data_IF_876507180106
#
_entry.id   IF_876507180106
#
_cell.length_a   1.000
_cell.length_b   1.000
_cell.length_c   1.000
_cell.angle_alpha   90.00
_cell.angle_beta   90.00
_cell.angle_gamma   90.00
#
_symmetry.space_group_name_H-M   'P 1'
#
loop_
_entity.id
_entity.type
_entity.pdbx_description
1 polymer ?
#
# COMPACT_ATOMS: atom_id res chain seq x y z
N UNK A 1 6.45 -8.95 28.11
CA UNK A 1 7.24 -9.33 26.97
C UNK A 1 6.95 -8.80 25.46
N UNK A 2 8.06 -8.44 24.70
CA UNK A 2 7.57 -7.72 23.66
C UNK A 2 6.42 -8.05 22.39
N UNK A 3 5.38 -7.09 22.29
CA UNK A 3 4.50 -8.11 21.39
C UNK A 3 4.17 -7.53 20.00
N UNK A 4 3.44 -8.06 18.88
CA UNK A 4 3.55 -7.54 17.75
C UNK A 4 1.98 -6.42 17.92
N UNK A 5 2.55 -5.29 17.00
CA UNK A 5 1.12 -4.02 17.21
C UNK A 5 1.33 -4.19 15.27
N UNK A 6 -0.01 -4.38 15.03
CA UNK A 6 -0.49 -4.90 13.94
C UNK A 6 -1.19 -3.36 13.34
N UNK A 7 -1.19 -2.69 11.78
CA UNK A 7 -2.08 -1.87 11.24
C UNK A 7 -2.38 -2.49 10.33
N UNK A 8 -3.66 -2.62 9.78
CA UNK A 8 -4.21 -3.00 8.56
C UNK A 8 -5.24 -1.81 7.53
N UNK A 9 -4.60 -0.98 7.13
CA UNK A 9 -4.90 -0.18 6.00
C UNK A 9 -5.65 -0.52 5.11
N UNK A 10 -6.92 -0.59 4.80
CA UNK A 10 -7.94 -1.34 3.71
C UNK A 10 -7.68 0.14 2.48
N UNK A 11 -8.45 -0.64 1.24
CA UNK A 11 -8.76 0.52 0.37
C UNK A 11 -9.75 1.51 0.51
N UNK A 12 -9.98 2.02 -0.37
CA UNK A 12 -11.11 2.76 -0.41
C UNK A 12 -12.40 2.32 -1.23
N UNK A 13 -14.10 2.56 -0.68
CA UNK A 13 -14.94 1.94 -1.06
C UNK A 13 -15.08 0.40 -1.29
N UNK A 14 -14.35 0.03 -0.01
CA UNK A 14 -14.48 -1.19 -0.11
C UNK A 14 -15.32 -1.47 1.83
N UNK A 15 -16.67 -1.20 1.44
CA UNK A 15 -17.81 -1.35 2.15
C UNK A 15 -17.53 -2.63 3.00
N UNK A 16 -17.14 -3.00 4.03
CA UNK A 16 -18.01 -4.31 4.88
C UNK A 16 -18.41 -5.12 4.40
N UNK A 17 -18.39 -5.34 3.34
CA UNK A 17 -19.57 -6.17 2.61
C UNK A 17 -19.24 -7.77 2.29
N UNK A 18 -19.80 -8.30 1.46
CA UNK A 18 -19.17 -9.61 1.06
C UNK A 18 -18.20 -9.76 0.17
N UNK A 19 -17.64 -9.08 -0.25
CA UNK A 19 -16.14 -8.88 -1.41
C UNK A 19 -15.13 -8.43 -0.39
N UNK A 20 -14.52 -8.80 0.04
CA UNK A 20 -13.67 -8.64 1.25
C UNK A 20 -12.51 -8.63 0.77
N UNK A 21 -11.44 -7.61 0.75
CA UNK A 21 -9.89 -7.34 0.24
C UNK A 21 -9.32 -8.30 0.75
N UNK A 22 -7.77 -8.34 0.41
CA UNK A 22 -6.73 -9.76 1.59
C UNK A 22 -6.03 -8.70 2.98
N UNK A 23 -6.75 -7.46 2.92
CA UNK A 23 -6.31 -6.90 4.28
C UNK A 23 -7.50 -7.21 4.87
N UNK A 24 -8.81 -7.29 5.18
CA UNK A 24 -9.51 -7.88 6.26
C UNK A 24 -9.43 -9.03 6.42
N UNK A 25 -8.98 -10.19 5.04
CA UNK A 25 -8.99 -11.68 4.85
C UNK A 25 -7.85 -11.82 6.42
N UNK A 26 -6.47 -11.45 5.89
CA UNK A 26 -5.30 -11.23 6.67
C UNK A 26 -5.98 -11.09 7.93
N UNK A 27 -6.72 -9.64 8.00
CA UNK A 27 -7.28 -9.32 9.62
C UNK A 27 -8.06 -10.93 10.45
N UNK A 28 -8.46 -11.22 9.78
CA UNK A 28 -9.53 -12.19 10.26
C UNK A 28 -8.76 -13.67 10.79
N UNK A 29 -7.55 -13.94 10.17
CA UNK A 29 -6.07 -14.66 10.48
C UNK A 29 -5.26 -14.43 11.49
N UNK A 30 -5.54 -13.04 12.26
CA UNK A 30 -4.89 -12.63 13.24
C UNK A 30 -5.22 -13.45 14.79
N UNK A 31 -4.13 -14.33 15.04
CA UNK A 31 -4.24 -14.84 16.65
C UNK A 31 -4.87 -13.47 17.82
N UNK A 32 -6.19 -13.94 18.26
CA UNK A 32 -6.26 -12.54 18.93
C UNK A 32 -5.67 -12.78 20.78
N UNK A 33 -4.76 -12.78 21.08
CA UNK A 33 -4.16 -12.58 22.42
C UNK A 33 -3.27 -11.30 22.45
N UNK A 34 -4.33 -10.46 23.22
CA UNK A 34 -3.34 -9.14 23.68
C UNK A 34 -2.28 -9.13 24.34
N UNK A 35 -2.09 -10.05 25.20
CA UNK A 35 -0.29 -9.89 25.62
C UNK A 35 0.45 -9.99 24.58
N UNK A 36 0.20 -11.08 23.32
CA UNK A 36 1.09 -11.53 22.34
C UNK A 36 1.23 -10.10 21.11
N UNK A 37 -0.13 -10.06 21.09
CA UNK A 37 -0.47 -9.35 19.42
C UNK A 37 -1.66 -8.18 19.53
N UNK A 38 -1.55 -7.16 19.43
CA UNK A 38 -2.65 -6.20 19.21
C UNK A 38 -2.69 -5.73 17.50
N UNK A 39 -4.08 -5.72 17.10
CA UNK A 39 -4.12 -5.58 15.88
C UNK A 39 -5.49 -4.30 15.69
N UNK A 40 -4.86 -3.28 14.68
CA UNK A 40 -6.13 -2.37 14.08
C UNK A 40 -6.44 -2.47 12.79
N UNK A 41 -7.48 -2.57 12.32
CA UNK A 41 -8.32 -2.51 11.07
C UNK A 41 -8.72 -0.72 10.77
N UNK A 42 -8.43 -0.15 9.52
CA UNK A 42 -8.76 0.47 9.05
C UNK A 42 -9.36 0.63 7.79
N UNK A 43 -10.42 0.76 7.61
CA UNK A 43 -11.48 0.27 6.59
C UNK A 43 -11.06 1.45 5.37
N UNK A 44 -10.73 2.35 5.92
CA UNK A 44 -10.14 3.15 4.72
C UNK A 44 -11.35 4.35 4.59
N UNK A 45 -11.49 5.38 3.75
CA UNK A 45 -11.75 6.34 3.27
C UNK A 45 -13.02 6.28 2.28
N UNK A 46 -14.12 6.82 2.51
CA UNK A 46 -14.94 6.72 1.18
C UNK A 46 -16.27 5.82 1.87
N UNK A 47 -16.51 5.36 3.06
CA UNK A 47 -17.50 4.11 3.64
C UNK A 47 -17.93 4.99 4.71
N UNK A 48 -17.41 6.69 5.28
CA UNK A 48 -18.55 7.41 5.45
C UNK A 48 -19.02 8.23 5.12
N UNK A 49 -20.38 8.29 4.33
CA UNK A 49 -21.26 9.29 3.25
C UNK A 49 -21.15 10.78 4.59
N UNK A 50 -20.33 11.89 3.45
CA UNK A 50 -21.17 13.54 3.56
C UNK A 50 -22.41 12.88 3.93
N UNK A 51 -22.74 13.83 5.27
CA UNK A 51 -24.68 14.10 4.96
C UNK A 51 -24.98 14.99 3.92
N UNK A 52 -25.87 14.65 3.30
CA UNK A 52 -26.12 15.47 2.03
C UNK A 52 -26.20 14.76 0.32
N UNK A 53 -25.49 13.84 0.10
CA UNK A 53 -25.55 13.38 -1.28
C UNK A 53 -26.36 12.58 -1.94
N UNK A 54 -26.86 13.57 -2.46
CA UNK A 54 -28.52 12.96 -2.77
C UNK A 54 -28.63 12.12 -4.56
N UNK A 55 -27.64 12.15 -4.99
CA UNK A 55 -27.44 11.49 -6.72
C UNK A 55 -26.54 10.56 -6.46
N UNK A 56 -27.32 8.89 -6.82
CA UNK A 56 -25.93 8.06 -6.96
C UNK A 56 -24.69 8.10 -8.15
N UNK A 57 -25.45 8.62 -8.89
CA UNK A 57 -24.30 9.06 -10.12
C UNK A 57 -23.33 10.10 -9.95
N UNK A 58 -23.12 10.88 -9.55
CA UNK A 58 -22.23 12.42 -8.98
C UNK A 58 -21.76 11.16 -7.88
N UNK A 59 -22.03 10.75 -7.12
CA UNK A 59 -21.76 9.72 -5.32
C UNK A 59 -19.77 8.90 -6.62
N UNK A 60 -20.14 8.31 -7.79
CA UNK A 60 -19.51 7.56 -8.55
C UNK A 60 -18.07 8.21 -8.89
N UNK A 61 -18.82 9.90 -9.77
CA UNK A 61 -17.75 10.40 -10.75
C UNK A 61 -16.53 11.59 -9.52
N UNK A 62 -17.55 11.88 -8.73
CA UNK A 62 -17.00 12.14 -7.22
C UNK A 62 -16.07 11.40 -6.68
N UNK A 63 -15.96 10.25 -6.26
CA UNK A 63 -15.36 9.12 -6.05
C UNK A 63 -14.23 9.18 -6.80
N UNK A 64 -14.33 8.96 -7.63
CA UNK A 64 -13.45 8.54 -8.99
C UNK A 64 -12.56 10.10 -9.21
N UNK A 65 -13.03 10.97 -9.24
CA UNK A 65 -12.03 12.15 -9.60
C UNK A 65 -11.96 13.07 -8.36
N UNK A 66 -12.23 12.57 -7.21
CA UNK A 66 -11.54 12.78 -5.91
C UNK A 66 -10.82 14.43 -5.25
N UNK A 67 -11.51 15.20 -5.63
CA UNK A 67 -11.90 15.80 -4.30
C UNK A 67 -11.36 15.64 -2.85
N UNK A 68 -11.56 14.58 -2.31
CA UNK A 68 -11.85 14.41 -0.81
C UNK A 68 -10.27 13.45 -0.97
N UNK A 69 -9.25 13.58 -2.23
CA UNK A 69 -8.39 12.74 -1.54
C UNK A 69 -6.94 12.80 -0.76
N UNK A 70 -7.32 14.26 -0.48
CA UNK A 70 -6.34 14.60 0.65
C UNK A 70 -6.47 14.88 1.91
N UNK A 71 -7.13 15.42 1.83
CA UNK A 71 -8.81 15.29 3.77
C UNK A 71 -8.50 13.72 4.25
N UNK A 72 -8.45 13.26 3.24
CA UNK A 72 -8.83 11.35 3.61
C UNK A 72 -7.55 10.43 4.21
N UNK A 73 -6.41 11.02 3.79
CA UNK A 73 -5.29 10.39 3.91
C UNK A 73 -4.65 11.16 5.11
N UNK A 74 -5.00 12.12 5.51
CA UNK A 74 -4.22 12.64 6.88
C UNK A 74 -5.13 12.15 8.05
N UNK A 75 -6.50 11.95 7.96
CA UNK A 75 -6.92 11.45 9.03
C UNK A 75 -6.76 9.93 8.85
N UNK A 76 -6.49 9.12 7.51
CA UNK A 76 -6.34 7.60 8.27
C UNK A 76 -4.87 7.69 8.45
N UNK A 77 -4.05 8.43 8.24
CA UNK A 77 -2.52 8.36 8.98
C UNK A 77 -2.73 8.54 10.41
N UNK A 78 -3.23 9.66 10.72
CA UNK A 78 -3.55 9.78 11.75
C UNK A 78 -4.35 9.00 13.44
N UNK A 79 -5.24 8.62 12.99
CA UNK A 79 -5.77 7.36 13.34
C UNK A 79 -4.95 6.24 13.63
N UNK A 80 -4.31 5.74 12.26
CA UNK A 80 -3.25 4.60 12.66
C UNK A 80 -2.28 5.43 13.27
N UNK A 81 -1.63 5.96 13.32
CA UNK A 81 -0.47 6.55 14.06
C UNK A 81 -0.63 6.56 15.15
N UNK A 82 -1.97 7.29 16.13
CA UNK A 82 -2.51 7.04 17.00
C UNK A 82 -2.59 5.89 17.97
N UNK A 83 -3.18 4.87 17.03
CA UNK A 83 -3.63 3.54 17.74
C UNK A 83 -2.12 3.09 17.71
N UNK A 84 -0.48 3.29 17.03
CA UNK A 84 0.75 2.84 17.63
C UNK A 84 0.81 3.53 18.69
N UNK A 85 0.68 5.05 19.12
CA UNK A 85 1.35 6.17 20.05
C UNK A 85 0.55 5.45 21.85
N UNK A 86 -0.55 4.77 21.40
CA UNK A 86 -1.49 4.31 22.52
C UNK A 86 -0.77 2.56 22.99
N UNK A 87 -0.56 1.84 21.62
CA UNK A 87 -0.44 0.16 22.19
C UNK A 87 0.96 -0.33 21.78
N UNK A 88 2.20 0.50 21.05
CA UNK A 88 3.27 0.37 21.14
C UNK A 88 4.05 0.67 22.75
N UNK A 89 5.08 -0.28 22.99
CA UNK A 89 5.76 -0.17 23.89
C UNK A 89 7.56 -0.28 23.05
N UNK A 90 8.48 -0.23 23.74
CA UNK A 90 9.77 -0.43 23.44
C UNK A 90 9.88 -1.40 23.49
N UNK A 91 10.61 -2.36 22.28
CA UNK A 91 11.10 -3.43 21.96
C UNK A 91 10.01 -4.30 20.88
N UNK A 92 8.58 -3.79 21.12
CA UNK A 92 7.61 -4.41 20.22
C UNK A 92 8.02 -4.71 18.87
N UNK A 93 7.25 -5.08 17.93
CA UNK A 93 7.11 -5.03 16.30
C UNK A 93 5.62 -4.66 15.69
N UNK A 94 6.29 -3.64 15.27
CA UNK A 94 5.13 -3.24 14.17
C UNK A 94 5.20 -3.82 12.58
N UNK A 95 4.02 -4.26 12.47
CA UNK A 95 3.42 -4.80 11.24
C UNK A 95 2.60 -3.38 10.50
N UNK A 96 2.88 -3.40 9.49
CA UNK A 96 2.14 -2.24 8.36
C UNK A 96 1.54 -3.31 7.65
N UNK A 97 0.13 -3.42 7.24
CA UNK A 97 -0.31 -3.94 6.07
C UNK A 97 -1.39 -2.81 5.37
N UNK A 98 -1.22 -3.17 4.20
CA UNK A 98 -2.28 -2.54 2.92
C UNK A 98 -2.42 -2.79 1.82
N UNK A 99 -3.51 -2.55 1.48
CA UNK A 99 -4.01 -2.14 -0.23
C UNK A 99 -4.45 -0.71 -0.86
N UNK A 100 -4.25 -0.69 -2.19
CA UNK A 100 -4.55 0.44 -2.74
C UNK A 100 -4.05 1.62 -2.15
N UNK A 101 -5.16 2.53 -1.91
CA UNK A 101 -4.58 3.78 -0.91
C UNK A 101 -4.25 3.54 0.45
N UNK A 102 -4.80 2.23 0.82
CA UNK A 102 -4.38 1.77 2.16
C UNK A 102 -2.75 1.03 2.03
N UNK A 103 -2.46 0.80 1.32
CA UNK A 103 -1.19 0.42 0.98
C UNK A 103 -0.53 1.92 1.09
N UNK A 104 -0.70 2.82 0.50
CA UNK A 104 0.04 3.87 0.72
C UNK A 104 -0.23 4.82 1.71
N UNK A 105 -1.18 4.40 2.81
CA UNK A 105 -1.38 4.99 4.17
C UNK A 105 -0.25 3.97 4.85
N UNK A 106 -0.36 2.98 4.91
CA UNK A 106 0.52 2.04 5.77
C UNK A 106 2.01 2.74 5.54
N UNK A 107 2.60 3.29 3.77
CA UNK A 107 4.51 3.93 3.63
C UNK A 107 4.24 5.36 3.95
N UNK A 108 2.82 5.83 4.23
CA UNK A 108 3.09 7.32 5.10
C UNK A 108 3.03 7.43 6.51
N UNK A 109 2.45 6.11 7.59
CA UNK A 109 2.52 6.09 8.85
C UNK A 109 3.94 5.45 8.75
N UNK A 110 4.95 4.82 7.93
CA UNK A 110 6.20 4.30 8.13
C UNK A 110 7.29 5.35 7.77
N UNK A 111 6.69 6.50 6.96
CA UNK A 111 7.72 7.63 6.96
C UNK A 111 7.18 8.91 7.92
N UNK A 112 6.21 9.19 8.24
CA UNK A 112 5.87 10.11 9.72
C UNK A 112 6.99 9.01 11.08
N UNK A 113 6.31 7.65 11.14
CA UNK A 113 7.52 7.14 12.34
C UNK A 113 9.25 7.40 11.98
N UNK A 114 9.95 7.49 10.62
CA UNK A 114 10.94 7.87 10.37
C UNK A 114 11.41 9.16 10.67
N UNK A 115 10.58 10.17 10.12
CA UNK A 115 10.98 11.68 10.05
C UNK A 115 10.39 12.15 11.45
N UNK A 116 9.28 11.60 11.68
CA UNK A 116 8.89 12.46 13.39
C UNK A 116 9.07 11.45 14.92
N UNK A 117 9.86 10.24 14.46
CA UNK A 117 9.69 9.19 15.72
C UNK A 117 8.09 8.91 15.91
N UNK A 118 7.70 8.41 16.77
CA UNK A 118 6.68 7.89 18.04
C UNK A 118 6.76 8.73 19.10
N UNK A 119 5.56 9.65 19.23
CA UNK A 119 5.25 10.60 19.94
C UNK A 119 4.63 9.87 21.25
N UNK A 120 4.92 10.27 22.25
CA UNK A 120 4.32 9.64 23.63
C UNK A 120 2.65 9.47 24.02
N UNK A 121 1.89 8.40 24.36
CA UNK A 121 0.69 8.91 24.40
C UNK A 121 0.25 9.67 25.90
N UNK A 122 -1.13 10.09 25.03
CA UNK A 122 -1.52 11.44 25.79
C UNK A 122 -0.87 12.41 25.33
N UNK A 123 -0.36 12.64 23.63
CA UNK A 123 0.10 14.07 23.37
C UNK A 123 -0.50 13.68 21.66
N UNK A 124 -2.16 13.31 21.57
CA UNK A 124 -2.42 13.31 20.27
C UNK A 124 -2.47 14.53 20.06
N UNK A 125 -2.73 15.74 20.59
CA UNK A 125 -2.91 16.81 19.43
C UNK A 125 -1.92 17.45 18.71
N UNK A 126 -0.24 16.56 18.84
CA UNK A 126 0.60 16.97 18.26
C UNK A 126 0.71 16.15 16.89
N UNK A 127 -0.02 15.11 16.92
CA UNK A 127 -0.07 14.38 15.41
C UNK A 127 -0.82 14.86 14.45
N UNK A 128 -2.06 15.83 14.37
CA UNK A 128 -1.89 16.55 13.39
C UNK A 128 -0.79 17.61 12.66
N UNK A 129 -0.38 18.23 13.78
CA UNK A 129 0.63 19.36 13.86
C UNK A 129 2.04 18.55 12.79
N UNK A 130 2.64 17.22 13.21
CA UNK A 130 3.43 16.27 12.32
C UNK A 130 3.21 15.72 10.63
N UNK A 131 1.79 15.65 10.85
CA UNK A 131 0.93 15.07 9.66
C UNK A 131 1.54 16.26 8.57
N UNK A 132 0.78 17.56 9.48
CA UNK A 132 0.85 18.69 8.17
C UNK A 132 2.15 19.27 7.85
N UNK A 133 3.47 18.82 8.65
CA UNK A 133 4.63 19.22 8.23
C UNK A 133 5.34 18.31 7.08
N UNK A 134 4.82 17.30 7.41
CA UNK A 134 5.25 16.04 6.21
C UNK A 134 4.60 15.92 5.24
N UNK A 135 3.14 16.78 4.69
CA UNK A 135 2.39 17.45 4.08
C UNK A 135 3.21 18.30 3.16
N UNK A 136 3.61 19.47 3.74
CA UNK A 136 4.07 20.63 2.90
C UNK A 136 5.42 20.63 2.68
N UNK A 137 6.40 19.48 3.16
CA UNK A 137 7.44 18.72 2.17
C UNK A 137 7.14 18.46 1.26
N UNK A 138 6.11 17.67 0.64
CA UNK A 138 5.94 17.23 -0.57
C UNK A 138 5.22 18.67 -1.75
N UNK A 139 4.38 19.72 -1.05
CA UNK A 139 3.80 21.19 -1.59
C UNK A 139 5.27 21.66 -1.93
N UNK A 140 6.67 21.79 -1.19
CA UNK A 140 7.58 22.37 -1.71
C UNK A 140 8.17 21.75 -3.16
N UNK A 141 8.43 19.82 -3.09
CA UNK A 141 8.98 19.16 -3.78
C UNK A 141 8.24 19.43 -5.14
N UNK A 142 6.47 20.35 -4.75
CA UNK A 142 6.12 20.52 -6.55
C UNK A 142 6.02 21.40 -7.13
N UNK A 143 6.59 22.67 -6.15
CA UNK A 143 7.03 24.15 -6.63
C UNK A 143 8.70 23.63 -7.73
N UNK A 144 8.37 24.18 -8.59
CA UNK A 144 8.89 24.29 -9.84
C UNK A 144 9.97 25.42 -9.74
N UNK A 145 9.96 26.52 -8.70
CA UNK A 145 10.64 27.57 -9.06
C UNK A 145 11.58 28.10 -7.40
N UNK A 146 13.07 28.25 -7.46
CA UNK A 146 12.82 28.99 -6.37
C UNK A 146 14.12 28.35 -5.67
N UNK A 147 14.19 28.81 -4.28
CA UNK A 147 15.45 28.11 -3.52
C UNK A 147 14.68 26.99 -2.90
N UNK A 148 14.34 25.91 -3.59
CA UNK A 148 13.51 24.75 -3.13
C UNK A 148 14.21 23.78 -2.19
N UNK A 149 15.72 23.88 -2.75
CA UNK A 149 16.69 22.80 -1.63
C UNK A 149 16.88 23.49 -0.38
N UNK A 150 16.90 24.79 0.00
CA UNK A 150 16.91 25.45 1.12
C UNK A 150 16.01 25.27 1.84
N UNK A 151 14.81 25.46 1.14
CA UNK A 151 13.31 25.11 2.13
C UNK A 151 12.72 24.07 2.50
N UNK A 152 13.26 22.74 1.33
CA UNK A 152 12.97 21.43 1.87
C UNK A 152 14.24 21.30 3.19
N UNK A 153 15.07 21.53 3.30
CA UNK A 153 16.08 21.28 4.13
C UNK A 153 16.28 22.05 5.45
N UNK A 154 14.98 23.29 5.54
CA UNK A 154 14.78 23.67 6.83
C UNK A 154 13.44 22.87 7.17
N UNK A 155 12.81 22.27 6.29
CA UNK A 155 11.99 21.74 7.24
C UNK A 155 12.54 20.31 7.40
N UNK A 156 12.95 19.88 7.09
CA UNK A 156 14.04 18.11 7.31
C UNK A 156 14.81 18.59 8.85
N UNK A 157 14.78 19.40 8.89
CA UNK A 157 16.03 19.92 9.80
C UNK A 157 14.88 20.59 11.29
N UNK A 158 13.40 20.89 11.44
CA UNK A 158 12.37 20.85 11.76
C UNK A 158 12.09 19.88 11.81
N UNK A 159 11.84 18.82 11.43
CA UNK A 159 11.73 17.17 11.78
C UNK A 159 12.53 16.74 12.51
N UNK A 160 13.84 17.14 12.15
CA UNK A 160 14.43 15.99 12.98
C UNK A 160 14.37 17.06 14.66
N UNK A 161 14.18 18.15 14.56
CA UNK A 161 13.97 18.89 15.97
C UNK A 161 12.58 18.64 16.71
N UNK A 162 11.67 18.18 15.85
CA UNK A 162 10.35 17.91 16.52
C UNK A 162 10.81 16.32 17.02
N UNK A 163 11.22 15.64 16.32
CA UNK A 163 11.68 14.46 16.58
C UNK A 163 12.20 14.23 18.03
N UNK A 164 13.51 15.10 18.13
CA UNK A 164 14.38 14.83 19.27
C UNK A 164 13.73 15.54 20.35
N UNK A 165 12.57 16.55 20.58
CA UNK A 165 11.95 17.22 21.47
C UNK A 165 10.68 16.46 22.04
N UNK A 166 10.09 15.92 21.05
CA UNK A 166 8.55 15.26 21.26
C UNK A 166 8.79 14.05 21.13
N UNK A 167 9.57 12.79 20.40
CA UNK A 167 9.48 11.38 20.31
C UNK A 167 11.12 10.87 21.00
N UNK A 168 9.97 10.23 22.39
CA UNK A 168 11.02 9.72 23.33
C UNK A 168 11.67 8.09 23.25
N UNK A 169 10.69 7.74 22.25
CA UNK A 169 10.36 6.11 21.74
C UNK A 169 11.01 5.83 20.49
N UNK A 170 12.31 4.66 19.94
CA UNK A 170 12.42 4.34 18.50
C UNK A 170 11.57 3.39 18.59
N UNK A 171 10.40 3.89 17.29
CA UNK A 171 9.29 2.45 16.99
C UNK A 171 9.64 2.62 15.74
N UNK A 172 10.20 1.25 14.72
CA UNK A 172 10.67 1.25 13.39
C UNK A 172 9.98 -0.01 13.37
N UNK A 173 9.42 0.34 11.48
CA UNK A 173 8.27 -0.75 11.12
C UNK A 173 9.33 -1.79 11.36
N UNK A 174 8.72 -3.12 11.90
CA UNK A 174 9.42 -4.27 11.34
C UNK A 174 9.14 -5.06 10.19
N UNK A 175 7.69 -4.94 10.05
CA UNK A 175 7.01 -5.53 8.16
C UNK A 175 6.03 -4.33 7.90
N UNK A 176 6.64 -4.39 6.55
CA UNK A 176 5.40 -3.41 6.21
C UNK A 176 5.38 -4.27 4.28
N UNK A 177 3.83 -5.11 5.05
CA UNK A 177 3.22 -5.56 3.45
C UNK A 177 2.22 -5.07 2.95
N UNK A 178 1.97 -4.86 1.56
CA UNK A 178 1.17 -4.20 0.87
C UNK A 178 0.93 -5.38 -0.57
N UNK A 179 -0.29 -4.34 -0.74
CA UNK A 179 -0.67 -5.23 -1.95
C UNK A 179 -0.99 -4.09 -3.14
N UNK A 180 -0.67 -4.18 -4.09
CA UNK A 180 -0.92 -3.31 -5.22
C UNK A 180 -0.80 -1.76 -4.77
N UNK A 181 0.52 -1.26 -4.40
CA UNK A 181 -0.04 0.29 -3.63
C UNK A 181 0.05 1.44 -5.43
N UNK A 182 -1.13 2.28 -5.13
CA UNK A 182 -1.44 3.04 -6.22
C UNK A 182 -0.95 4.34 -6.18
N UNK A 183 -0.03 5.02 -6.87
CA UNK A 183 -0.01 6.78 -6.14
C UNK A 183 -0.73 7.65 -6.81
N UNK A 184 -2.13 7.44 -6.63
CA UNK A 184 -3.56 7.86 -6.96
C UNK A 184 -3.97 8.75 -6.16
N UNK A 185 -3.18 9.39 -5.16
CA UNK A 185 -3.26 9.99 -4.24
C UNK A 185 -3.12 11.31 -4.43
N UNK A 186 -3.54 12.37 -4.04
CA UNK A 186 -3.08 13.58 -4.44
C UNK A 186 -4.01 14.07 -6.11
N UNK A 187 -3.84 15.28 -6.78
CA UNK A 187 -3.68 15.78 -7.94
C UNK A 187 -3.47 15.02 -9.16
N UNK A 188 -4.26 14.75 -10.32
CA UNK A 188 -4.30 13.47 -11.08
C UNK A 188 -2.33 13.92 -12.52
N UNK A 189 -2.13 15.19 -12.24
CA UNK A 189 -0.88 15.53 -12.78
C UNK A 189 0.09 15.08 -11.73
N UNK A 190 0.12 15.39 -10.88
CA UNK A 190 1.29 15.25 -9.99
C UNK A 190 0.55 14.70 -8.00
N UNK A 191 0.87 13.39 -8.45
CA UNK A 191 0.07 12.61 -7.20
C UNK A 191 0.89 12.70 -6.18
N UNK A 192 0.27 12.68 -5.13
CA UNK A 192 1.55 12.97 -3.72
C UNK A 192 2.68 12.24 -3.51
N UNK A 193 3.36 12.83 -3.20
CA UNK A 193 5.05 12.33 -3.00
C UNK A 193 5.39 12.35 -1.51
N UNK A 194 5.27 11.51 -0.44
CA UNK A 194 5.77 11.99 1.05
C UNK A 194 6.84 11.40 0.81
N UNK A 195 8.00 12.32 2.09
CA UNK A 195 9.22 11.57 1.84
C UNK A 195 8.96 10.12 2.27
N UNK A 196 10.48 9.48 2.16
CA UNK A 196 10.49 7.95 2.76
C UNK A 196 9.11 6.93 2.14
N UNK A 197 8.56 7.50 1.31
CA UNK A 197 7.35 6.39 1.14
C UNK A 197 7.91 5.41 -0.38
N UNK A 198 8.95 5.79 -0.71
CA UNK A 198 9.57 4.92 -1.53
C UNK A 198 10.62 4.41 -1.26
N UNK A 199 11.20 5.17 -0.01
CA UNK A 199 13.17 4.45 -0.03
C UNK A 199 13.06 4.91 1.75
N UNK A 200 12.47 4.54 2.36
CA UNK A 200 12.58 4.49 3.96
C UNK A 200 13.28 3.19 4.81
N UNK A 201 14.45 3.72 5.28
CA UNK A 201 15.42 2.80 5.75
C UNK A 201 15.41 2.13 6.83
N UNK A 202 14.11 2.45 7.47
CA UNK A 202 13.95 1.98 8.81
C UNK A 202 12.85 0.77 8.96
N UNK A 203 12.25 0.94 7.55
CA UNK A 203 11.41 -0.76 7.24
C UNK A 203 12.43 -1.87 7.26
N UNK A 204 12.68 -2.46 8.24
CA UNK A 204 13.01 -3.86 8.08
C UNK A 204 12.97 -4.71 7.36
N UNK A 205 11.53 -5.43 6.94
CA UNK A 205 11.01 -6.49 5.85
C UNK A 205 10.19 -5.84 5.19
N UNK A 206 10.09 -5.29 3.90
CA UNK A 206 9.49 -5.01 2.84
C UNK A 206 8.68 -6.17 2.28
N UNK A 207 7.41 -6.46 1.89
CA UNK A 207 6.76 -6.65 1.04
C UNK A 207 5.77 -6.08 0.35
N UNK A 208 5.73 -6.37 -1.48
CA UNK A 208 5.11 -5.61 -2.62
C UNK A 208 4.60 -6.70 -3.39
N UNK A 209 3.19 -6.96 -3.21
CA UNK A 209 2.51 -7.65 -4.09
C UNK A 209 2.15 -6.94 -5.05
N UNK A 210 2.34 -6.91 -6.53
CA UNK A 210 2.14 -6.10 -7.37
C UNK A 210 1.02 -6.95 -8.58
N UNK A 211 0.32 -6.14 -9.47
CA UNK A 211 -0.19 -6.63 -10.39
C UNK A 211 0.52 -6.76 -11.84
N UNK A 212 0.57 -7.68 -12.64
CA UNK A 212 0.63 -7.41 -13.91
C UNK A 212 -0.30 -6.95 -15.09
N UNK A 213 -1.56 -7.32 -14.56
CA UNK A 213 -2.38 -6.98 -15.72
C UNK A 213 -3.53 -5.34 -15.84
N UNK A 214 -2.46 -5.07 -14.62
CA UNK A 214 -3.86 -3.08 -14.74
C UNK A 214 -3.48 -2.66 -15.35
N UNK A 215 -4.11 -1.82 -16.30
CA UNK A 215 -4.24 -0.84 -17.32
C UNK A 215 -4.92 -0.17 -16.98
N UNK A 216 -5.63 0.35 -16.00
CA UNK A 216 -5.74 2.09 -15.89
C UNK A 216 -5.17 2.97 -15.51
N UNK A 217 -5.04 4.62 -16.77
CA UNK A 217 -4.01 5.30 -16.32
C UNK A 217 -3.75 5.46 -14.78
N UNK A 218 -4.47 5.51 -14.13
CA UNK A 218 -4.83 6.28 -12.64
C UNK A 218 -4.41 4.76 -11.58
N UNK A 219 -3.89 3.64 -11.84
CA UNK A 219 -3.72 2.57 -10.91
C UNK A 219 -2.48 2.69 -11.34
N UNK A 220 -1.39 3.18 -11.55
CA UNK A 220 0.42 2.98 -11.43
C UNK A 220 0.58 2.97 -10.30
N UNK A 221 1.38 2.39 -10.75
CA UNK A 221 2.08 1.28 -9.79
C UNK A 221 2.99 2.08 -8.92
N UNK A 222 3.25 2.20 -7.91
CA UNK A 222 4.05 3.09 -6.87
C UNK A 222 4.98 1.74 -6.43
N UNK A 223 6.27 1.41 -6.66
CA UNK A 223 7.11 0.72 -6.14
C UNK A 223 8.35 1.23 -5.32
N UNK A 224 8.99 0.49 -4.18
CA UNK A 224 9.92 1.16 -3.51
C UNK A 224 10.92 1.00 -4.73
N UNK A 225 12.12 1.99 -4.74
CA UNK A 225 12.94 2.29 -5.26
C UNK A 225 14.02 2.67 -4.54
N UNK A 226 14.92 1.92 -3.98
CA UNK A 226 15.91 2.18 -2.80
C UNK A 226 17.12 2.56 -4.07
N UNK A 227 17.48 3.95 -2.99
CA UNK A 227 18.55 4.21 -3.71
C UNK A 227 19.96 3.11 -3.57
N UNK A 228 20.80 3.41 -4.72
CA UNK A 228 22.46 2.52 -4.44
C UNK A 228 23.22 3.16 -3.66
N UNK A 229 24.40 2.71 -3.00
CA UNK A 229 25.22 3.34 -2.83
C UNK A 229 25.88 4.34 -3.41
N UNK A 230 26.55 5.26 -2.76
CA UNK A 230 26.91 5.12 -0.78
C UNK A 230 25.91 5.36 -0.21
N UNK A 231 24.87 5.71 -0.52
CA UNK A 231 23.85 6.07 0.80
C UNK A 231 22.56 5.42 0.37
N UNK A 232 22.58 4.05 1.08
CA UNK A 232 21.91 2.52 0.69
C UNK A 232 20.36 3.37 1.39
N UNK A 233 19.47 2.80 0.65
CA UNK A 233 17.98 3.69 1.35
C UNK A 233 16.63 2.61 1.43
N UNK A 234 15.60 2.41 1.64
CA UNK A 234 14.66 1.27 1.35
C UNK A 234 14.42 0.14 2.31
N UNK A 235 13.44 -0.71 2.12
CA UNK A 235 13.52 -1.82 3.36
C UNK A 235 14.89 -2.31 2.97
N UNK A 236 15.11 -3.07 4.21
CA UNK A 236 16.37 -3.68 4.14
C UNK A 236 16.45 -5.38 3.58
N UNK A 237 15.26 -5.67 3.94
CA UNK A 237 15.37 -7.02 3.05
C UNK A 237 13.47 -6.76 2.40
N UNK A 238 13.90 -6.34 0.86
CA UNK A 238 12.81 -6.08 0.10
C UNK A 238 12.49 -7.10 -1.06
N UNK A 239 11.35 -7.36 -1.08
CA UNK A 239 11.09 -7.84 -1.71
C UNK A 239 9.33 -7.70 -2.54
N UNK A 240 9.44 -7.28 -3.88
CA UNK A 240 8.39 -6.71 -4.80
C UNK A 240 8.01 -7.79 -5.97
N UNK A 241 6.96 -8.42 -5.77
CA UNK A 241 6.53 -9.66 -5.99
C UNK A 241 5.25 -9.19 -6.98
N UNK A 242 5.50 -9.68 -8.61
CA UNK A 242 4.53 -9.39 -9.66
C UNK A 242 3.65 -10.52 -9.71
N UNK A 243 2.65 -10.70 -9.77
CA UNK A 243 1.01 -11.48 -9.53
C UNK A 243 0.46 -11.43 -10.66
N UNK A 244 -0.14 -12.49 -11.25
CA UNK A 244 -0.78 -12.42 -12.54
C UNK A 244 -2.37 -11.31 -11.95
N UNK A 245 -2.98 -10.77 -12.91
CA UNK A 245 -4.46 -10.57 -12.61
C UNK A 245 -4.04 -9.07 -12.58
N UNK A 246 -5.37 -7.94 -12.92
CA UNK A 246 -5.61 -6.67 -11.92
C UNK A 246 -5.33 -6.69 -10.78
N UNK A 247 -5.85 -5.33 -10.41
CA UNK A 247 -5.57 -4.61 -9.19
C UNK A 247 -6.52 -5.29 -8.06
N UNK A 248 -7.67 -5.53 -8.29
CA UNK A 248 -8.40 -6.60 -7.05
C UNK A 248 -8.41 -8.74 -7.38
N UNK A 249 -7.74 -8.84 -8.60
CA UNK A 249 -6.57 -9.71 -8.34
C UNK A 249 -5.96 -10.13 -7.56
N UNK A 250 -4.96 -9.13 -7.34
CA UNK A 250 -4.07 -9.14 -6.50
C UNK A 250 -4.78 -8.46 -5.20
N UNK A 251 -4.99 -8.03 -4.64
CA UNK A 251 -5.40 -7.31 -3.54
C UNK A 251 -7.00 -7.76 -3.04
N UNK A 252 -7.91 -8.31 -3.37
CA UNK A 252 -9.20 -8.81 -3.27
C UNK A 252 -10.08 -7.76 -3.59
N UNK A 253 -10.89 -7.85 -3.45
CA UNK A 253 -12.66 -7.55 -3.72
C UNK A 253 -13.34 -7.50 -4.67
N UNK A 254 -13.01 -8.86 -5.20
CA UNK A 254 -14.24 -9.53 -6.02
C UNK A 254 -15.23 -10.31 -5.38
N UNK A 255 -16.00 -10.88 -5.68
CA UNK A 255 -16.62 -12.12 -5.53
C UNK A 255 -16.08 -13.05 -5.21
N UNK A 256 -15.96 -13.87 -3.83
CA UNK A 256 -15.47 -14.95 -3.12
C UNK A 256 -15.03 -16.28 -4.59
N UNK A 257 -16.21 -16.33 -5.25
CA UNK A 257 -16.04 -17.80 -6.59
C UNK A 257 -15.23 -16.97 -7.05
N UNK A 258 -14.78 -15.91 -7.43
CA UNK A 258 -13.99 -15.37 -8.46
C UNK A 258 -12.13 -14.75 -7.86
N UNK A 259 -12.52 -15.16 -6.75
CA UNK A 259 -11.36 -14.65 -5.73
C UNK A 259 -9.59 -15.00 -5.81
N UNK A 260 -9.73 -16.80 -6.65
CA UNK A 260 -8.91 -17.41 -7.09
C UNK A 260 -7.36 -17.04 -7.06
N UNK A 261 -7.18 -15.61 -7.72
CA UNK A 261 -5.85 -15.20 -7.93
C UNK A 261 -5.60 -14.17 -6.66
N UNK A 262 -6.64 -13.78 -5.83
CA UNK A 262 -6.52 -12.64 -5.13
C UNK A 262 -5.96 -13.56 -3.48
N UNK A 263 -6.38 -15.04 -4.14
CA UNK A 263 -5.78 -16.09 -2.84
C UNK A 263 -3.96 -16.13 -2.97
N UNK A 264 -3.66 -16.25 -3.99
CA UNK A 264 -2.55 -16.81 -4.35
C UNK A 264 -1.69 -15.26 -3.37
N UNK A 265 -2.15 -14.16 -3.78
CA UNK A 265 -1.33 -13.32 -3.28
C UNK A 265 -1.31 -12.70 -1.95
N UNK A 266 -2.44 -13.79 -1.55
CA UNK A 266 -2.88 -13.67 -0.22
C UNK A 266 -1.86 -14.98 0.89
N UNK A 267 -2.19 -15.66 0.25
CA UNK A 267 -1.21 -17.10 1.06
C UNK A 267 0.22 -16.40 0.55
N UNK A 268 0.78 -15.96 -0.14
CA UNK A 268 1.99 -15.29 -0.51
C UNK A 268 2.68 -14.59 0.85
N UNK A 269 1.35 -13.97 0.95
CA UNK A 269 2.23 -12.21 2.43
C UNK A 269 1.35 -13.17 3.64
N UNK A 270 0.88 -14.15 3.93
CA UNK A 270 0.64 -14.46 4.98
C UNK A 270 1.77 -15.30 5.79
N UNK A 271 2.46 -15.96 4.28
CA UNK A 271 3.80 -16.92 4.70
C UNK A 271 4.88 -16.38 4.68
N UNK A 272 5.10 -14.89 4.10
CA UNK A 272 6.11 -14.36 4.42
C UNK A 272 6.27 -13.48 5.57
N UNK A 273 4.95 -13.02 5.78
CA UNK A 273 4.35 -12.15 7.62
C UNK A 273 4.41 -13.56 8.78
N UNK A 274 4.45 -14.56 8.36
CA UNK A 274 4.55 -15.37 9.44
C UNK A 274 6.21 -15.93 9.54
N UNK A 275 6.38 -15.99 8.36
CA UNK A 275 8.57 -15.88 8.92
C UNK A 275 8.59 -14.97 9.24
N UNK A 276 8.29 -13.91 9.50
CA UNK A 276 8.61 -12.58 10.11
C UNK A 276 8.33 -12.43 11.46
N UNK A 277 7.40 -13.14 12.02
CA UNK A 277 6.94 -13.62 13.47
C UNK A 277 5.53 -12.63 13.92
N UNK A 278 4.67 -12.90 12.67
CA UNK A 278 3.05 -12.47 12.41
C UNK A 278 2.94 -13.79 13.66
N UNK A 279 1.61 -13.57 14.15
CA UNK A 279 1.06 -14.44 15.11
C UNK A 279 -0.29 -15.28 14.30
N UNK A 280 -0.75 -15.52 13.45
CA UNK A 280 -1.62 -16.34 12.36
C UNK A 280 -2.64 -17.41 13.42
N UNK A 281 -3.97 -17.69 13.50
CA UNK A 281 -4.54 -18.83 13.58
C UNK A 281 -4.55 -19.76 12.67
N UNK A 282 -4.43 -20.63 12.96
CA UNK A 282 -4.18 -22.16 12.10
C UNK A 282 -5.44 -22.56 11.14
N UNK A 283 -6.55 -22.46 11.92
CA UNK A 283 -7.76 -22.96 11.29
C UNK A 283 -8.20 -21.47 10.42
N UNK A 284 -8.02 -20.91 10.94
CA UNK A 284 -8.60 -19.26 9.97
C UNK A 284 -8.15 -19.20 8.92
N UNK A 285 -6.66 -19.33 8.82
CA UNK A 285 -5.94 -19.01 7.52
C UNK A 285 -6.61 -19.97 6.82
N UNK A 286 -6.47 -21.64 7.38
CA UNK A 286 -6.92 -22.45 6.20
C UNK A 286 -8.05 -22.44 5.88
N UNK A 287 -9.07 -22.09 6.80
CA UNK A 287 -10.43 -21.49 6.14
C UNK A 287 -10.67 -20.26 5.22
N UNK A 288 -9.70 -19.61 5.61
CA UNK A 288 -9.81 -18.48 4.33
C UNK A 288 -8.94 -18.47 3.44
N UNK A 289 -8.18 -19.52 3.42
CA UNK A 289 -7.32 -20.53 2.03
C UNK A 289 -8.20 -21.27 1.44
N UNK A 290 -9.43 -21.32 1.62
CA UNK A 290 -10.42 -22.39 0.86
C UNK A 290 -10.27 -24.14 1.47
N UNK A 291 -9.12 -24.15 2.85
CA UNK A 291 -8.88 -25.67 2.95
C UNK A 291 -9.96 -26.19 3.66
N UNK A 292 -10.67 -25.51 4.41
CA UNK A 292 -11.96 -25.77 4.96
C UNK A 292 -13.48 -26.09 4.65
N UNK A 293 -13.21 -25.87 3.26
CA UNK A 293 -14.73 -25.79 2.78
C UNK A 293 -15.56 -24.56 2.92
N UNK A 294 -15.06 -23.69 3.71
CA UNK A 294 -16.32 -22.46 4.04
C UNK A 294 -16.47 -21.59 3.64
N UNK A 295 -16.75 -21.56 2.44
CA UNK A 295 -17.35 -20.86 1.10
C UNK A 295 -16.07 -19.80 0.58
N UNK A 296 -14.77 -20.13 1.60
CA UNK A 296 -13.51 -18.95 1.01
C UNK A 296 -12.79 -19.99 -0.66
N UNK A 297 -12.31 -19.61 -1.36
CA UNK A 297 -11.97 -19.75 -2.73
C UNK A 297 -10.45 -20.04 -2.28
N UNK A 298 -10.14 -21.47 -2.81
CA UNK A 298 -8.67 -21.81 -2.68
C UNK A 298 -7.70 -20.83 -3.69
N UNK A 299 -6.61 -20.56 -3.37
CA UNK A 299 -5.24 -19.97 -4.55
C UNK A 299 -5.58 -21.34 -5.77
N UNK A 300 -5.71 -20.11 -6.64
CA UNK A 300 -6.12 -20.91 -7.93
C UNK A 300 -5.33 -20.02 -9.11
N UNK A 301 -3.86 -20.48 -9.43
CA UNK A 301 -2.98 -19.58 -10.67
C UNK A 301 -4.49 -19.77 -11.76
N UNK A 302 -4.89 -20.55 -12.10
CA UNK A 302 -5.45 -20.65 -13.37
C UNK A 302 -7.27 -20.02 -13.45
N UNK A 303 -7.74 -19.46 -11.88
CA UNK A 303 -8.79 -18.90 -11.79
C UNK A 303 -9.13 -17.11 -13.01
N UNK A 304 -10.08 -17.41 -13.44
CA UNK A 304 -10.79 -16.13 -14.68
C UNK A 304 -9.68 -15.05 -13.89
N UNK A 305 -9.28 -14.26 -15.07
CA UNK A 305 -8.39 -13.21 -14.67
C UNK A 305 -9.62 -12.09 -15.04
N UNK A 306 -9.59 -10.47 -14.43
CA UNK A 306 -10.96 -10.03 -14.66
C UNK A 306 -10.21 -8.85 -15.04
N UNK A 307 -11.18 -8.05 -16.09
CA UNK A 307 -10.79 -6.92 -16.70
C UNK A 307 -11.35 -5.60 -15.95
N UNK A 308 -10.46 -4.25 -15.66
CA UNK A 308 -10.65 -3.33 -14.97
C UNK A 308 -10.87 -2.17 -15.45
N UNK A 309 -10.05 -2.14 -17.05
CA UNK A 309 -10.32 -1.59 -17.49
C UNK A 309 -11.69 -1.26 -18.64
N UNK A 310 -13.02 -0.87 -18.05
CA UNK A 310 -14.30 -0.78 -18.36
C UNK A 310 -14.74 0.12 -18.45
N UNK A 311 -16.43 0.64 -19.21
CA UNK A 311 -17.09 1.82 -19.00
C UNK A 311 -16.39 2.79 -18.83
N UNK A 312 -16.56 3.99 -18.63
CA UNK A 312 -15.81 5.19 -18.14
C UNK A 312 -14.49 5.28 -18.02
N UNK A 313 -14.03 4.23 -17.21
CA UNK A 313 -12.79 4.48 -17.04
C UNK A 313 -11.88 4.31 -18.53
N UNK A 314 -12.21 4.00 -19.99
CA UNK A 314 -11.41 4.47 -21.15
C UNK A 314 -11.25 6.00 -21.38
N UNK A 315 -12.40 7.16 -20.70
CA UNK A 315 -11.81 8.57 -20.91
C UNK A 315 -10.64 8.87 -20.13
N UNK A 316 -10.58 8.11 -19.33
CA UNK A 316 -9.50 8.61 -18.02
C UNK A 316 -8.57 8.49 -18.89
N UNK A 317 -8.09 7.13 -20.04
CA UNK A 317 -6.64 6.44 -20.99
C UNK A 317 -6.49 7.78 -21.54
N UNK A 318 -7.38 8.79 -22.19
CA UNK A 318 -6.99 9.91 -23.50
C UNK A 318 -6.22 10.81 -22.07
N UNK A 319 -6.43 11.17 -20.93
CA UNK A 319 -5.96 12.27 -20.24
C UNK A 319 -4.00 11.68 -20.22
N UNK A 320 -3.30 13.09 -20.32
CA UNK A 320 -2.08 13.46 -20.50
C UNK A 320 -1.34 12.98 -18.96
N UNK A 321 -0.65 12.14 -18.65
CA UNK A 321 -0.12 11.51 -17.61
C UNK A 321 1.35 11.71 -17.41
N UNK A 322 1.89 11.80 -16.51
CA UNK A 322 3.47 11.31 -16.87
C UNK A 322 3.96 9.81 -16.49
N UNK A 323 4.16 8.90 -16.92
CA UNK A 323 4.94 7.51 -16.90
C UNK A 323 6.47 7.39 -16.70
N UNK A 324 6.69 6.16 -16.01
CA UNK A 324 7.99 6.09 -15.57
C UNK A 324 8.28 5.03 -16.42
N UNK A 325 9.51 5.39 -17.51
CA UNK A 325 9.75 4.60 -18.43
C UNK A 325 11.04 3.94 -17.73
N UNK A 326 10.78 2.19 -17.70
CA UNK A 326 11.88 1.79 -16.94
C UNK A 326 12.89 1.36 -17.59
N UNK A 327 12.88 1.06 -19.42
CA UNK A 327 13.32 0.63 -19.76
C UNK A 327 14.81 1.88 -20.23
N UNK A 328 14.23 3.23 -19.91
CA UNK A 328 14.83 4.31 -20.68
C UNK A 328 15.40 5.26 -18.97
N UNK A 329 15.28 4.63 -17.75
CA UNK A 329 15.04 5.45 -16.55
C UNK A 329 14.48 7.08 -16.51
N UNK A 330 13.49 6.92 -16.97
CA UNK A 330 12.95 8.13 -17.31
C UNK A 330 11.32 8.41 -17.12
N UNK A 331 10.92 9.33 -16.86
CA UNK A 331 9.55 9.93 -16.68
C UNK A 331 9.23 10.15 -18.50
N UNK A 332 8.16 9.77 -18.90
CA UNK A 332 7.60 10.19 -20.12
C UNK A 332 6.45 10.63 -19.52
N UNK A 333 5.73 12.15 -20.70
CA UNK A 333 4.62 12.16 -20.69
C UNK A 333 3.56 12.04 -22.10
N UNK A 334 2.68 10.89 -21.52
CA UNK A 334 1.76 10.30 -22.49
C UNK A 334 0.25 10.24 -21.82
N UNK A 335 -0.49 9.68 -23.39
CA UNK A 335 -1.86 9.15 -23.01
C UNK A 335 -1.23 7.43 -22.62
N UNK A 336 -2.26 7.20 -21.80
CA UNK A 336 -1.74 5.35 -20.95
C UNK A 336 -2.85 4.76 -22.16
N UNK A 337 -3.97 4.69 -22.96
CA UNK A 337 -4.32 4.06 -24.15
C UNK A 337 -4.83 2.87 -23.85
N UNK A 338 -5.07 2.42 -22.56
CA UNK A 338 -5.03 1.38 -21.76
C UNK A 338 -3.97 0.52 -22.14
N UNK A 339 -2.64 0.84 -21.94
CA UNK A 339 -0.99 -0.08 -21.89
C UNK A 339 -1.11 -1.05 -20.76
N UNK A 340 -0.36 -1.57 -20.90
CA UNK A 340 -0.52 -2.51 -19.69
C UNK A 340 0.77 -1.78 -18.75
N UNK A 341 1.27 -2.46 -17.63
CA UNK A 341 2.03 -1.95 -16.65
C UNK A 341 3.56 -2.67 -17.47
N UNK A 342 4.71 -2.18 -17.60
CA UNK A 342 5.74 -2.67 -17.88
C UNK A 342 6.56 -3.55 -16.72
N UNK A 343 6.68 -4.50 -16.44
CA UNK A 343 7.61 -4.82 -15.41
C UNK A 343 8.84 -4.76 -15.86
N UNK A 344 10.17 -4.07 -14.82
CA UNK A 344 11.44 -4.04 -14.97
C UNK A 344 12.19 -5.16 -14.98
N UNK A 345 13.06 -5.21 -15.94
CA UNK A 345 14.02 -6.43 -16.01
C UNK A 345 14.78 -6.70 -14.53
N UNK A 346 14.77 -7.64 -14.61
CA UNK A 346 15.13 -8.24 -13.26
C UNK A 346 13.62 -8.79 -12.02
N UNK A 347 12.79 -8.15 -12.97
CA UNK A 347 12.06 -8.36 -11.44
C UNK A 347 11.33 -9.78 -10.66
N UNK A 348 11.27 -9.81 -9.59
CA UNK A 348 10.69 -11.22 -9.18
C UNK A 348 9.06 -11.55 -9.71
N UNK A 349 8.81 -12.44 -10.42
CA UNK A 349 7.43 -13.01 -10.54
C UNK A 349 7.01 -14.27 -9.87
N UNK A 350 5.55 -14.15 -9.50
CA UNK A 350 5.09 -15.29 -8.72
C UNK A 350 5.01 -16.50 -9.81
N UNK A 351 5.35 -18.02 -9.35
CA UNK A 351 5.58 -19.24 -10.22
C UNK A 351 3.89 -19.26 -10.43
N UNK A 352 3.32 -18.64 -10.09
CA UNK A 352 1.09 -18.39 -10.53
C UNK A 352 1.61 -18.23 -11.80
N UNK A 353 2.52 -16.83 -12.05
CA UNK A 353 2.22 -16.51 -13.81
C UNK A 353 2.62 -17.33 -14.52
N UNK A 354 3.37 -18.08 -14.58
CA UNK A 354 4.40 -19.19 -15.39
C UNK A 354 3.26 -20.53 -15.25
N UNK A 355 2.55 -20.54 -14.29
CA UNK A 355 1.54 -21.29 -14.40
C UNK A 355 0.16 -21.37 -15.18
N UNK A 356 0.07 -19.87 -15.49
CA UNK A 356 -1.16 -19.86 -16.60
C UNK A 356 -0.73 -20.16 -17.73
N UNK A 357 0.08 -20.86 -17.94
CA UNK A 357 0.74 -21.34 -19.69
C UNK A 357 1.69 -20.18 -20.44
N UNK A 358 2.13 -21.15 -21.31
CA UNK A 358 3.51 -20.49 -22.19
C UNK A 358 3.42 -19.29 -23.05
N UNK A 359 1.94 -18.74 -23.67
CA UNK A 359 1.61 -17.83 -23.91
C UNK A 359 1.40 -16.72 -23.31
N UNK A 360 0.79 -16.62 -21.58
CA UNK A 360 1.55 -15.99 -20.88
C UNK A 360 2.42 -14.99 -20.05
N UNK A 361 3.62 -16.43 -19.76
CA UNK A 361 5.12 -16.14 -19.92
C UNK A 361 5.51 -15.97 -20.70
N UNK A 362 5.46 -15.67 -22.10
CA UNK A 362 5.84 -15.31 -22.86
C UNK A 362 5.92 -13.39 -23.24
N UNK A 363 4.70 -13.06 -22.23
CA UNK A 363 4.40 -11.50 -22.19
C UNK A 363 5.00 -11.20 -21.47
N UNK A 364 5.82 -12.17 -20.40
CA UNK A 364 7.02 -11.20 -19.41
C UNK A 364 7.84 -10.54 -19.82
N UNK A 365 8.59 -9.84 -18.88
CA UNK A 365 9.72 -8.82 -19.43
C UNK A 365 11.17 -10.39 -19.56
N UNK A 366 11.97 -10.29 -20.12
CA UNK A 366 13.14 -10.80 -20.15
C UNK A 366 14.08 -10.42 -18.94
N UNK A 367 14.20 -11.66 -18.28
CA UNK A 367 15.30 -11.96 -17.18
C UNK A 367 14.67 -11.41 -16.04
N UNK A 368 13.17 -11.36 -16.00
CA UNK A 368 12.44 -11.96 -14.81
C UNK A 368 12.64 -13.22 -13.76
N UNK A 369 12.79 -12.80 -12.57
CA UNK A 369 13.33 -14.21 -11.50
C UNK A 369 11.73 -14.60 -11.25
N UNK A 370 11.89 -16.02 -11.55
CA UNK A 370 10.66 -17.31 -11.04
C UNK A 370 10.90 -17.05 -9.38
N UNK A 371 9.82 -17.09 -8.35
CA UNK A 371 9.89 -16.76 -7.46
C UNK A 371 8.19 -17.83 -6.56
N UNK A 372 8.56 -18.57 -5.47
CA UNK A 372 6.96 -18.86 -5.03
C UNK A 372 6.46 -18.32 -3.57
#
# INVERSE_FOLDING_TARGET
>A
MPKNVILCCDGTANEFAQDRTNVVKLFFTLTRDPARQVAYYHPGLGTMEPPGALLKVTRTVTRIFGMAFGYGLEADVRDAYVFLMNNFETGDRVFLFGFSRGAYTARAVASLLHMYGLIPKGNEPLVPYAIRMLMVIHAIEAKKTGDRTAEEERYFALAADFKRTFSTRECKPWFVGVWDTVSSVGWYENPLKLPYTADNPDIEIGRHAVSIDERRAFFRTNLWMPKAPPMPSGPKNLKQVWFPGVHCDVGGGYAESESGLSRTALRWMLKEARDAGLLVDDDQMALILGAAGGGYAAPNPQAVMHESLRGWWWLAEFLWKRHFNWARHQWERRANLGRRRTIPPGSLVHESAYQRGTEYAQRLSAGCVRVS
#
